data_IF_934334968728
#
_entry.id   IF_934334968728
#
_cell.length_a   1.000
_cell.length_b   1.000
_cell.length_c   1.000
_cell.angle_alpha   90.00
_cell.angle_beta   90.00
_cell.angle_gamma   90.00
#
_symmetry.space_group_name_H-M   'P 1'
#
loop_
_entity.id
_entity.type
_entity.pdbx_description
1 polymer ?
#
# COMPACT_ATOMS: atom_id res chain seq x y z
N UNK A 1 -17.03 28.46 -62.52
CA UNK A 1 -16.48 26.89 -63.74
C UNK A 1 -16.81 25.64 -62.31
N UNK A 2 -18.00 24.93 -62.22
CA UNK A 2 -18.78 24.20 -63.48
C UNK A 2 -18.06 23.09 -63.32
N UNK A 3 -19.14 22.04 -62.63
CA UNK A 3 -20.28 21.64 -62.90
C UNK A 3 -20.73 20.83 -61.53
N UNK A 4 -22.38 20.93 -61.35
CA UNK A 4 -23.17 20.30 -60.43
C UNK A 4 -23.39 19.16 -61.26
N UNK A 5 -23.74 17.72 -60.58
CA UNK A 5 -25.07 16.84 -60.68
C UNK A 5 -25.51 15.78 -60.09
N UNK A 6 -27.06 15.97 -59.95
CA UNK A 6 -28.30 15.72 -59.24
C UNK A 6 -28.30 14.35 -58.80
N UNK A 7 -28.89 13.68 -58.27
CA UNK A 7 -29.83 13.03 -57.77
C UNK A 7 -29.82 11.52 -58.67
N UNK A 8 -30.29 10.44 -58.25
CA UNK A 8 -30.85 9.44 -58.55
C UNK A 8 -31.65 8.58 -56.91
N UNK A 9 -33.07 8.78 -56.73
CA UNK A 9 -33.73 8.23 -56.19
C UNK A 9 -34.16 6.48 -56.83
N UNK A 10 -34.42 5.69 -56.10
CA UNK A 10 -34.62 4.29 -56.41
C UNK A 10 -34.99 3.26 -55.85
N UNK A 11 -36.38 2.99 -54.84
CA UNK A 11 -36.88 1.56 -54.68
C UNK A 11 -36.40 0.86 -53.25
N UNK A 12 -36.84 0.95 -52.54
CA UNK A 12 -37.08 -0.21 -51.47
C UNK A 12 -37.84 -1.54 -52.14
N UNK A 13 -36.60 -2.50 -51.08
CA UNK A 13 -37.58 -4.10 -51.40
C UNK A 13 -37.32 -4.50 -49.84
N UNK A 14 -38.16 -5.31 -49.16
CA UNK A 14 -38.13 -5.92 -47.98
C UNK A 14 -37.20 -6.62 -47.64
N UNK A 15 -36.31 -6.60 -47.05
CA UNK A 15 -35.46 -8.00 -46.54
C UNK A 15 -35.86 -8.75 -45.83
N UNK A 16 -36.45 -9.49 -45.41
CA UNK A 16 -36.79 -10.78 -44.88
C UNK A 16 -36.09 -11.10 -43.49
N UNK A 17 -36.81 -10.82 -42.86
CA UNK A 17 -35.89 -11.26 -41.26
C UNK A 17 -35.66 -12.62 -41.22
N UNK A 18 -34.67 -13.42 -41.22
CA UNK A 18 -33.52 -14.40 -40.82
C UNK A 18 -33.34 -14.35 -39.15
N UNK A 19 -34.27 -14.19 -38.28
CA UNK A 19 -33.92 -14.72 -37.12
C UNK A 19 -32.81 -16.05 -37.18
N UNK A 20 -31.85 -16.08 -37.53
CA UNK A 20 -30.14 -16.60 -37.11
C UNK A 20 -30.30 -16.85 -35.52
N UNK A 21 -30.73 -17.53 -34.80
CA UNK A 21 -30.62 -17.70 -33.04
C UNK A 21 -29.09 -17.86 -33.15
N UNK A 22 -27.98 -16.55 -33.61
CA UNK A 22 -27.18 -16.81 -32.48
C UNK A 22 -27.08 -17.64 -31.02
N UNK A 23 -26.88 -18.54 -30.99
CA UNK A 23 -26.77 -19.37 -29.69
C UNK A 23 -25.35 -19.03 -29.31
N UNK A 24 -25.29 -17.83 -28.11
CA UNK A 24 -24.47 -17.53 -27.34
C UNK A 24 -23.65 -18.43 -26.75
N UNK A 25 -22.92 -19.00 -27.26
CA UNK A 25 -21.57 -20.08 -26.96
C UNK A 25 -20.73 -18.67 -26.19
N UNK A 26 -21.19 -18.35 -24.74
CA UNK A 26 -20.69 -18.08 -23.76
C UNK A 26 -19.21 -19.13 -23.70
N UNK A 27 -18.26 -18.12 -24.45
CA UNK A 27 -17.02 -18.56 -24.30
C UNK A 27 -16.04 -17.80 -22.54
N UNK A 28 -16.73 -18.65 -21.95
CA UNK A 28 -16.09 -18.26 -20.15
C UNK A 28 -14.82 -18.90 -20.81
N UNK A 29 -14.57 -17.57 -21.40
CA UNK A 29 -12.70 -17.26 -21.28
C UNK A 29 -12.26 -17.45 -20.01
N UNK A 30 -11.65 -18.74 -19.48
CA UNK A 30 -11.25 -18.95 -17.78
C UNK A 30 -10.17 -17.99 -17.49
N UNK A 31 -10.45 -17.19 -16.56
CA UNK A 31 -10.01 -16.51 -15.91
C UNK A 31 -9.08 -17.73 -15.14
N UNK A 32 -7.86 -17.62 -16.02
CA UNK A 32 -6.91 -18.38 -14.99
C UNK A 32 -6.72 -18.01 -14.26
N UNK A 33 -7.24 -18.50 -12.92
CA UNK A 33 -7.04 -17.71 -11.38
C UNK A 33 -5.60 -18.50 -10.97
N UNK A 34 -5.30 -16.84 -11.21
CA UNK A 34 -3.71 -17.05 -10.58
C UNK A 34 -3.61 -16.61 -8.80
N UNK A 35 -4.60 -17.96 -8.87
CA UNK A 35 -4.87 -18.31 -7.41
C UNK A 35 -3.08 -18.28 -6.52
N UNK A 36 -2.77 -17.30 -5.22
CA UNK A 36 -2.08 -18.32 -4.23
C UNK A 36 -2.55 -19.24 -3.77
N UNK A 37 -1.44 -20.06 -4.54
CA UNK A 37 -2.22 -21.82 -4.33
C UNK A 37 -1.54 -22.32 -3.08
N UNK A 38 -2.48 -22.29 -2.22
CA UNK A 38 -2.58 -22.87 -0.51
C UNK A 38 -2.15 -24.38 -1.08
N UNK A 39 -0.91 -24.59 -0.23
CA UNK A 39 -0.80 -26.42 -0.13
C UNK A 39 -0.70 -26.74 0.90
N UNK A 40 -2.36 -27.34 1.12
CA UNK A 40 -2.48 -28.20 2.28
C UNK A 40 -1.90 -28.44 3.19
N UNK A 41 -1.34 -27.80 4.08
CA UNK A 41 -0.70 -28.43 5.42
C UNK A 41 -1.16 -28.65 6.71
N UNK A 42 -1.10 -29.56 7.27
CA UNK A 42 -2.21 -30.21 8.49
C UNK A 42 -1.80 -28.93 9.93
N UNK A 43 -0.51 -28.01 9.53
CA UNK A 43 -0.13 -27.26 10.56
C UNK A 43 -0.45 -25.74 10.25
N UNK A 44 0.02 -25.10 11.52
CA UNK A 44 -0.39 -23.92 11.27
C UNK A 44 0.37 -22.45 10.82
N UNK A 45 0.88 -23.17 9.47
CA UNK A 45 2.38 -22.31 8.74
C UNK A 45 2.10 -22.86 7.53
N UNK A 46 1.65 -22.18 6.38
CA UNK A 46 1.45 -22.55 5.04
C UNK A 46 3.03 -21.91 4.32
N UNK A 47 3.09 -23.13 2.75
CA UNK A 47 3.88 -22.19 2.06
C UNK A 47 3.37 -21.67 1.04
N UNK A 48 3.27 -20.43 1.07
CA UNK A 48 2.65 -19.76 -0.38
C UNK A 48 3.90 -19.37 -1.54
N UNK A 49 3.49 -19.10 -2.69
CA UNK A 49 4.20 -19.13 -3.97
C UNK A 49 3.62 -17.95 -4.84
N UNK A 50 4.24 -17.21 -5.65
CA UNK A 50 3.68 -16.74 -6.56
C UNK A 50 4.84 -16.57 -8.10
N UNK A 51 3.81 -16.88 -8.47
CA UNK A 51 4.79 -17.27 -10.24
C UNK A 51 5.19 -15.90 -11.08
N UNK A 52 4.45 -15.42 -11.08
CA UNK A 52 4.42 -14.21 -11.79
C UNK A 52 4.53 -12.93 -11.06
N UNK A 53 5.26 -12.40 -10.44
CA UNK A 53 5.00 -10.95 -9.13
C UNK A 53 4.60 -9.79 -10.12
N UNK A 54 5.29 -9.53 -11.16
CA UNK A 54 4.87 -8.11 -11.70
C UNK A 54 3.67 -7.85 -12.05
N UNK A 55 3.05 -8.30 -12.28
CA UNK A 55 1.44 -7.82 -12.78
C UNK A 55 0.78 -8.60 -11.59
N UNK A 56 1.13 -9.13 -10.31
CA UNK A 56 0.26 -10.91 -9.25
C UNK A 56 -1.00 -9.03 -9.09
N UNK A 57 -0.45 -8.28 -8.20
CA UNK A 57 -1.19 -7.22 -7.34
C UNK A 57 -2.62 -6.65 -8.02
N UNK A 58 -2.07 -6.58 -9.35
CA UNK A 58 -3.07 -5.65 -10.62
C UNK A 58 -3.88 -7.00 -10.74
N UNK A 59 -4.12 -8.22 -11.51
CA UNK A 59 -4.74 -9.23 -11.75
C UNK A 59 -5.10 -9.64 -10.89
N UNK A 60 -5.22 -9.76 -9.77
CA UNK A 60 -5.93 -10.22 -8.46
C UNK A 60 -6.73 -9.43 -7.70
N UNK A 61 -6.49 -8.24 -8.40
CA UNK A 61 -7.27 -6.85 -7.92
C UNK A 61 -7.45 -6.07 -6.59
N UNK A 62 -5.79 -6.00 -6.32
CA UNK A 62 -5.70 -5.20 -5.71
C UNK A 62 -5.21 -3.82 -6.18
N UNK A 63 -5.62 -2.69 -5.46
CA UNK A 63 -5.40 -0.95 -5.56
C UNK A 63 -4.06 -1.19 -5.28
N UNK A 64 -3.15 0.18 -5.52
CA UNK A 64 -2.27 0.42 -5.03
C UNK A 64 -2.41 1.68 -3.69
N UNK A 65 -2.42 1.58 -2.90
CA UNK A 65 -2.53 2.36 -1.61
C UNK A 65 -1.16 3.48 -1.72
N UNK A 66 -1.22 4.54 -2.78
CA UNK A 66 -0.49 6.16 -2.64
C UNK A 66 -0.47 6.85 -1.75
N UNK A 67 0.52 7.34 -1.22
CA UNK A 67 0.31 7.79 -0.06
C UNK A 67 0.83 9.36 -0.35
N UNK A 68 0.32 10.62 0.16
CA UNK A 68 0.80 12.09 0.34
C UNK A 68 2.11 12.13 0.28
N UNK A 69 2.90 11.32 1.20
CA UNK A 69 4.27 10.95 1.35
C UNK A 69 4.88 10.17 1.37
N UNK A 70 5.97 9.51 0.05
CA UNK A 70 6.04 8.80 -0.25
C UNK A 70 6.98 7.93 1.53
N UNK A 71 7.36 6.97 1.27
CA UNK A 71 8.31 6.33 2.16
C UNK A 71 9.67 6.18 2.26
N UNK A 72 10.51 6.50 2.87
CA UNK A 72 12.11 6.59 2.78
C UNK A 72 12.53 5.27 1.85
N UNK A 73 13.76 5.41 0.89
CA UNK A 73 14.81 4.53 0.06
C UNK A 73 15.41 4.35 0.73
N UNK A 74 16.23 2.90 -0.20
CA UNK A 74 17.95 2.87 0.60
C UNK A 74 18.36 2.97 -0.92
N UNK A 75 18.29 2.95 -2.15
CA UNK A 75 19.19 3.55 -3.39
C UNK A 75 18.34 4.24 -4.27
N UNK A 76 18.57 5.39 -4.59
CA UNK A 76 17.60 6.49 -5.22
C UNK A 76 17.55 5.72 -6.53
N UNK A 77 16.08 6.09 -6.93
CA UNK A 77 15.67 5.46 -8.12
C UNK A 77 15.91 3.91 -8.41
N UNK A 78 16.38 3.22 -7.74
CA UNK A 78 16.29 1.77 -7.53
C UNK A 78 15.87 0.88 -7.11
N UNK A 79 15.21 1.60 -5.87
CA UNK A 79 14.54 0.69 -4.54
C UNK A 79 13.03 1.14 -4.46
N UNK A 80 12.41 0.67 -4.83
CA UNK A 80 10.69 1.48 -4.70
C UNK A 80 9.77 0.10 -3.87
N UNK A 81 8.74 0.77 -3.03
CA UNK A 81 7.60 0.28 -2.09
C UNK A 81 6.53 0.60 -2.16
N UNK A 82 5.88 0.02 -2.92
CA UNK A 82 4.13 -0.16 -3.11
C UNK A 82 3.79 -0.74 -1.84
N UNK A 83 2.58 -0.04 -1.44
CA UNK A 83 1.47 -0.93 -0.44
C UNK A 83 0.41 -1.70 -1.41
N UNK A 84 -0.09 -2.28 -1.52
CA UNK A 84 -1.57 -2.90 -2.65
C UNK A 84 -2.40 -3.04 -1.27
N UNK A 85 -3.50 -3.29 -1.92
CA UNK A 85 -4.87 -3.50 -1.05
C UNK A 85 -5.53 -3.61 -1.78
N UNK A 86 -6.00 -5.04 -1.21
CA UNK A 86 -7.50 -5.65 -1.71
C UNK A 86 -8.59 -6.05 -0.70
N UNK A 87 -9.79 -5.32 -0.94
CA UNK A 87 -10.76 -5.25 0.32
C UNK A 87 -11.77 -6.28 -0.95
N UNK A 88 -12.59 -7.21 0.04
CA UNK A 88 -13.79 -7.72 -0.62
C UNK A 88 -14.76 -7.25 -1.59
N UNK A 89 -15.31 -7.65 -2.29
CA UNK A 89 -16.56 -7.01 -2.85
C UNK A 89 -17.94 -6.92 -1.68
N UNK A 90 -18.15 -5.37 -1.70
CA UNK A 90 -19.22 -4.67 -1.07
C UNK A 90 -18.69 -4.80 0.84
N UNK A 91 -17.28 -5.16 1.00
CA UNK A 91 -16.15 -4.75 1.99
C UNK A 91 -16.53 -3.59 2.49
N UNK A 92 -17.20 -3.26 3.54
CA UNK A 92 -17.36 -2.26 4.57
C UNK A 92 -16.29 -1.77 5.11
N UNK A 93 -15.14 -0.54 5.10
CA UNK A 93 -14.36 -0.08 6.24
C UNK A 93 -15.17 0.60 7.35
N UNK A 94 -15.22 0.15 8.10
CA UNK A 94 -15.58 1.09 9.65
C UNK A 94 -14.97 2.02 10.07
N UNK A 95 -15.27 2.87 10.86
CA UNK A 95 -14.54 4.18 11.12
C UNK A 95 -14.82 4.49 12.71
N UNK A 96 -13.70 4.05 13.36
CA UNK A 96 -13.65 4.21 14.81
C UNK A 96 -12.89 5.22 15.38
N UNK A 97 -13.57 6.07 16.40
CA UNK A 97 -12.43 6.88 17.27
C UNK A 97 -11.35 6.22 18.11
N UNK A 98 -10.07 6.67 18.03
CA UNK A 98 -8.70 5.91 18.83
C UNK A 98 -9.57 6.19 19.99
N UNK A 99 -8.65 4.65 21.04
CA UNK A 99 -9.15 4.90 22.42
C UNK A 99 -7.92 5.78 22.86
N UNK A 100 -8.44 6.32 24.30
CA UNK A 100 -7.33 7.27 24.81
C UNK A 100 -7.29 8.93 24.54
N UNK A 101 -7.67 9.01 22.97
CA UNK A 101 -7.87 10.52 22.44
C UNK A 101 -9.11 10.97 23.90
N UNK A 102 -9.06 11.46 24.74
CA UNK A 102 -9.57 12.23 25.68
C UNK A 102 -10.73 12.98 24.77
N UNK A 103 -11.83 13.01 24.63
CA UNK A 103 -13.27 13.92 24.64
C UNK A 103 -12.94 15.41 24.88
N UNK A 104 -12.46 15.91 24.00
CA UNK A 104 -12.16 17.42 23.98
C UNK A 104 -13.01 18.12 22.86
N UNK A 105 -13.87 18.41 22.17
CA UNK A 105 -14.18 18.40 21.35
C UNK A 105 -15.50 17.78 20.53
N UNK A 106 -16.87 18.34 20.56
CA UNK A 106 -17.29 17.62 19.73
C UNK A 106 -17.40 17.87 18.17
N UNK A 107 -17.10 17.10 17.27
CA UNK A 107 -16.95 17.60 15.72
C UNK A 107 -17.86 18.72 15.10
N UNK A 108 -17.42 20.19 15.93
CA UNK A 108 -18.42 21.04 15.19
C UNK A 108 -17.72 21.16 14.29
N UNK A 109 -18.29 22.37 13.20
CA UNK A 109 -17.39 22.64 12.07
C UNK A 109 -15.76 23.19 11.94
N UNK A 110 -14.72 21.90 12.12
CA UNK A 110 -13.59 22.78 11.96
C UNK A 110 -13.12 22.87 10.42
N UNK A 111 -12.99 23.95 10.42
CA UNK A 111 -12.37 24.17 8.61
C UNK A 111 -10.74 24.28 8.51
N UNK A 112 -10.21 23.76 7.66
CA UNK A 112 -8.80 23.60 7.28
C UNK A 112 -7.92 23.12 8.20
N UNK A 113 -6.88 23.62 9.00
CA UNK A 113 -5.82 22.84 9.75
C UNK A 113 -6.30 22.02 10.88
N UNK A 114 -7.89 22.53 11.68
CA UNK A 114 -8.13 21.79 12.48
C UNK A 114 -9.12 20.39 12.08
N UNK A 115 -9.32 20.29 10.72
CA UNK A 115 -10.12 19.33 10.38
C UNK A 115 -8.98 17.93 9.93
N UNK A 116 -7.85 18.49 9.85
CA UNK A 116 -6.72 17.33 9.67
C UNK A 116 -6.47 16.52 11.05
N UNK A 117 -6.31 17.49 12.06
CA UNK A 117 -6.11 17.07 13.53
C UNK A 117 -7.45 16.30 13.88
N UNK A 118 -8.51 16.51 13.36
CA UNK A 118 -9.79 16.24 13.77
C UNK A 118 -9.72 14.51 12.78
N UNK A 119 -9.44 14.13 12.03
CA UNK A 119 -9.13 13.21 11.33
C UNK A 119 -8.29 12.64 11.71
N UNK A 120 -7.62 12.66 12.21
CA UNK A 120 -5.82 11.52 12.97
C UNK A 120 -6.87 11.17 14.09
N UNK A 121 -7.85 11.40 14.93
CA UNK A 121 -8.03 10.82 15.64
C UNK A 121 -9.26 9.87 15.38
N UNK A 122 -9.57 9.61 14.14
CA UNK A 122 -10.24 8.17 13.52
C UNK A 122 -9.13 7.53 13.10
N UNK A 123 -9.54 6.33 13.16
CA UNK A 123 -9.09 5.13 12.39
C UNK A 123 -9.73 3.94 11.89
N UNK A 124 -9.33 3.26 10.62
CA UNK A 124 -10.23 3.01 9.70
C UNK A 124 -9.79 1.00 10.34
N UNK A 125 -11.54 0.23 10.35
CA UNK A 125 -10.96 -0.87 10.75
C UNK A 125 -11.02 -1.67 9.30
N UNK A 126 -10.91 -2.56 8.79
CA UNK A 126 -10.79 -3.01 7.92
C UNK A 126 -12.02 -4.57 7.77
N UNK A 127 -12.62 -4.97 6.71
CA UNK A 127 -13.84 -5.90 6.90
C UNK A 127 -12.62 -7.44 6.39
N UNK A 128 -13.44 -8.33 7.12
CA UNK A 128 -12.76 -9.39 6.63
C UNK A 128 -12.48 -10.16 5.31
N UNK A 129 -11.48 -10.37 4.87
CA UNK A 129 -11.44 -10.72 3.19
C UNK A 129 -10.50 -9.93 2.91
N UNK A 130 -9.93 -8.78 3.92
CA UNK A 130 -8.79 -8.22 2.90
C UNK A 130 -7.58 -8.30 3.07
N UNK A 131 -6.74 -7.78 2.04
CA UNK A 131 -5.60 -7.83 2.44
C UNK A 131 -4.82 -6.83 1.87
N UNK A 132 -3.39 -6.75 2.65
CA UNK A 132 -2.86 -6.11 2.29
C UNK A 132 -1.25 -6.32 2.48
N UNK A 133 -0.88 -5.75 0.92
CA UNK A 133 0.77 -6.21 0.71
C UNK A 133 1.76 -4.87 0.70
N UNK A 134 2.84 -4.99 1.51
CA UNK A 134 4.00 -3.88 1.04
C UNK A 134 4.80 -4.71 0.22
N UNK A 135 5.15 -4.41 -0.69
CA UNK A 135 6.17 -4.61 -2.18
C UNK A 135 7.36 -3.87 -2.17
N UNK A 136 8.52 -4.57 -1.94
CA UNK A 136 10.10 -4.12 -2.20
C UNK A 136 10.39 -4.71 -3.52
N UNK A 137 10.32 -3.47 -5.04
CA UNK A 137 11.18 -3.99 -5.68
C UNK A 137 12.56 -3.17 -5.86
N UNK A 138 13.08 -3.57 -6.51
CA UNK A 138 14.58 -3.17 -6.75
C UNK A 138 15.44 -3.33 -8.20
N UNK A 139 16.02 -2.79 -9.02
CA UNK A 139 16.53 -2.75 -9.90
C UNK A 139 16.05 -1.66 -10.79
N UNK A 140 16.36 -1.79 -11.84
CA UNK A 140 15.83 -0.13 -13.24
C UNK A 140 15.15 -0.61 -14.38
N UNK A 141 13.85 0.30 -14.98
CA UNK A 141 13.67 -0.71 -16.24
C UNK A 141 13.49 -2.15 -15.99
N UNK A 142 13.70 -3.00 -17.37
CA UNK A 142 13.52 -4.22 -17.60
C UNK A 142 14.54 -4.70 -16.46
N UNK A 143 15.34 -4.66 -15.41
CA UNK A 143 15.74 -5.30 -14.68
C UNK A 143 15.19 -5.15 -12.99
N UNK A 144 14.08 -4.11 -12.90
CA UNK A 144 13.06 -3.81 -12.07
C UNK A 144 12.46 -5.96 -11.51
N UNK A 145 12.43 -6.02 -10.50
CA UNK A 145 11.71 -7.51 -9.86
C UNK A 145 11.61 -7.06 -8.30
N UNK A 146 10.69 -7.89 -7.84
CA UNK A 146 9.70 -7.68 -6.52
C UNK A 146 11.22 -8.42 -5.68
N UNK A 147 11.78 -8.09 -4.67
CA UNK A 147 12.66 -8.62 -3.54
C UNK A 147 12.14 -9.43 -2.11
N UNK A 148 10.92 -8.45 -1.77
CA UNK A 148 10.29 -8.58 -0.29
C UNK A 148 9.08 -8.52 -0.64
N UNK A 149 8.40 -9.51 0.02
CA UNK A 149 6.46 -8.99 0.21
C UNK A 149 6.41 -8.88 1.26
N UNK A 150 5.86 -8.50 2.02
CA UNK A 150 5.34 -9.04 3.32
C UNK A 150 3.60 -8.06 3.69
N UNK A 151 3.06 -8.65 3.86
CA UNK A 151 1.48 -8.54 4.11
C UNK A 151 0.82 -9.27 5.30
N UNK A 152 -0.60 -9.06 5.33
CA UNK A 152 -1.73 -9.39 6.13
C UNK A 152 -3.27 -9.67 5.35
N UNK A 153 -3.53 -10.76 5.59
CA UNK A 153 -4.87 -11.14 5.30
C UNK A 153 -5.64 -11.17 6.59
N UNK A 154 -6.77 -10.59 6.28
CA UNK A 154 -7.79 -10.67 7.46
C UNK A 154 -9.02 -11.31 7.23
N UNK A 155 -8.42 -12.58 7.49
CA UNK A 155 -9.54 -13.75 7.59
C UNK A 155 -10.86 -13.79 8.06
N UNK A 156 -11.79 -14.82 7.87
CA UNK A 156 -12.66 -14.79 8.99
C UNK A 156 -12.77 -14.82 10.06
N UNK A 157 -14.14 -14.46 11.11
CA UNK A 157 -13.78 -14.74 12.87
C UNK A 157 -12.70 -13.55 13.37
N UNK A 158 -12.72 -12.70 12.55
CA UNK A 158 -11.15 -12.05 12.91
C UNK A 158 -9.72 -12.66 13.06
N UNK A 159 -9.20 -13.43 12.84
CA UNK A 159 -8.15 -14.07 12.14
C UNK A 159 -7.40 -13.19 11.60
N UNK A 160 -5.99 -12.62 12.20
CA UNK A 160 -4.97 -12.34 10.81
C UNK A 160 -3.85 -13.11 10.77
N UNK A 161 -3.86 -13.47 9.51
CA UNK A 161 -2.67 -13.76 9.02
C UNK A 161 -1.37 -13.32 8.18
N UNK A 162 -0.37 -13.07 8.98
CA UNK A 162 1.16 -12.58 8.15
C UNK A 162 1.55 -13.30 7.43
N UNK A 163 2.37 -12.98 6.41
CA UNK A 163 2.76 -13.98 5.29
C UNK A 163 4.04 -12.64 5.10
N UNK A 164 5.21 -13.22 4.83
CA UNK A 164 6.10 -13.27 4.16
C UNK A 164 6.84 -13.69 3.09
N UNK A 165 7.18 -13.15 1.79
CA UNK A 165 7.52 -13.78 0.54
C UNK A 165 8.93 -12.94 0.02
N UNK A 166 9.45 -13.99 -0.40
CA UNK A 166 10.92 -13.75 -1.12
C UNK A 166 11.31 -13.89 -2.60
N UNK A 167 12.30 -13.69 -3.19
CA UNK A 167 12.95 -14.29 -4.50
C UNK A 167 13.01 -15.90 -4.23
N UNK A 168 12.94 -17.41 -5.00
CA UNK A 168 12.77 -18.02 -5.31
C UNK A 168 14.32 -18.08 -6.27
N UNK A 169 15.43 -17.49 -6.17
CA UNK A 169 16.14 -17.51 -6.90
C UNK A 169 15.60 -18.00 -8.30
N UNK A 170 14.68 -18.42 -9.52
CA UNK A 170 14.78 -18.71 -10.48
C UNK A 170 15.03 -17.42 -11.42
N UNK A 171 15.22 -17.70 -12.66
CA UNK A 171 15.10 -16.72 -13.95
C UNK A 171 14.12 -16.07 -13.84
N UNK A 172 12.65 -16.43 -13.84
CA UNK A 172 11.73 -16.01 -14.25
C UNK A 172 11.41 -15.23 -13.00
N UNK A 173 11.98 -15.17 -12.05
CA UNK A 173 11.87 -13.94 -10.93
C UNK A 173 10.98 -14.35 -9.89
N UNK A 174 10.14 -16.17 -9.84
CA UNK A 174 9.29 -16.11 -9.07
C UNK A 174 9.59 -15.68 -7.19
N UNK A 175 8.18 -15.43 -6.66
CA UNK A 175 8.64 -15.53 -4.90
C UNK A 175 7.98 -16.66 -4.37
N UNK A 176 8.65 -16.92 -3.21
CA UNK A 176 8.15 -18.42 -2.26
C UNK A 176 8.00 -17.32 -0.79
N UNK A 177 7.70 -18.07 0.27
CA UNK A 177 7.12 -17.40 1.29
C UNK A 177 6.54 -18.29 2.44
N UNK A 178 5.92 -17.95 3.01
CA UNK A 178 5.32 -18.64 4.51
C UNK A 178 3.85 -17.86 5.05
N UNK A 179 2.85 -17.88 5.24
CA UNK A 179 1.88 -17.06 6.12
C UNK A 179 1.76 -18.05 7.37
N UNK A 180 1.24 -17.62 8.42
CA UNK A 180 0.90 -18.15 9.88
C UNK A 180 0.14 -16.99 10.64
N UNK A 181 -0.67 -18.09 11.83
CA UNK A 181 -1.65 -16.81 11.92
C UNK A 181 -0.79 -15.71 13.48
N UNK A 182 -1.26 -14.39 13.65
CA UNK A 182 -0.30 -13.57 14.35
C UNK A 182 -0.58 -13.59 15.34
N UNK A 183 -1.21 -14.05 15.76
CA UNK A 183 -2.17 -14.43 17.59
C UNK A 183 -0.94 -15.55 17.75
N UNK A 184 -0.15 -16.10 16.82
CA UNK A 184 0.86 -17.61 17.56
C UNK A 184 2.26 -17.18 17.15
N UNK A 185 2.72 -16.92 18.18
CA UNK A 185 4.47 -16.70 18.29
C UNK A 185 5.04 -17.63 17.88
N UNK A 186 4.79 -19.08 18.14
CA UNK A 186 5.50 -20.55 17.64
C UNK A 186 4.95 -20.55 16.45
N UNK A 187 4.00 -20.13 15.67
CA UNK A 187 3.81 -20.21 13.83
C UNK A 187 4.65 -19.54 13.77
N UNK A 188 4.58 -17.77 14.04
CA UNK A 188 5.84 -16.84 13.78
C UNK A 188 7.28 -17.50 14.25
N UNK A 189 7.67 -18.41 14.69
CA UNK A 189 8.85 -18.58 14.74
C UNK A 189 9.32 -19.96 13.56
N UNK A 190 8.33 -20.70 13.46
CA UNK A 190 8.67 -21.83 12.66
C UNK A 190 8.64 -21.16 11.63
N UNK A 191 7.53 -20.71 10.58
CA UNK A 191 7.36 -19.57 9.66
C UNK A 191 8.74 -19.18 9.06
N UNK A 192 9.24 -18.47 10.31
CA UNK A 192 10.95 -17.59 10.28
C UNK A 192 11.59 -18.85 9.60
N UNK A 193 11.99 -20.01 10.60
CA UNK A 193 12.84 -21.00 10.88
C UNK A 193 12.93 -21.93 8.89
N UNK A 194 11.55 -21.48 8.57
CA UNK A 194 11.49 -22.18 7.37
C UNK A 194 12.00 -21.43 6.38
N UNK A 195 11.50 -20.17 6.46
CA UNK A 195 11.99 -19.37 5.47
C UNK A 195 13.67 -18.89 5.44
N UNK A 196 13.76 -19.18 6.45
CA UNK A 196 15.30 -18.82 6.57
C UNK A 196 16.20 -20.33 5.96
N UNK A 197 15.57 -21.84 6.22
CA UNK A 197 16.19 -22.13 5.63
C UNK A 197 16.26 -22.38 4.13
N UNK A 198 14.96 -22.48 3.35
CA UNK A 198 14.82 -22.13 2.10
C UNK A 198 15.89 -21.71 1.45
N UNK A 199 16.41 -20.09 2.11
CA UNK A 199 16.39 -18.76 1.24
C UNK A 199 18.26 -19.29 1.86
N UNK A 200 18.77 -20.08 2.04
CA UNK A 200 19.99 -20.35 2.72
C UNK A 200 20.50 -21.48 1.64
N UNK A 201 19.50 -22.36 0.55
CA UNK A 201 19.57 -23.45 -0.29
C UNK A 201 19.72 -22.94 -1.37
N UNK A 202 19.51 -21.51 -1.83
CA UNK A 202 18.98 -20.82 -2.76
C UNK A 202 19.60 -19.68 -2.86
N UNK A 203 20.25 -19.13 -4.42
CA UNK A 203 20.44 -17.57 -4.66
C UNK A 203 19.82 -16.58 -4.24
N UNK A 204 20.74 -15.12 -3.56
CA UNK A 204 22.33 -15.40 -3.33
C UNK A 204 22.86 -16.09 -2.37
N UNK A 205 21.68 -16.70 -1.35
CA UNK A 205 22.23 -17.14 -0.17
C UNK A 205 23.25 -18.40 -0.42
N UNK A 206 22.75 -19.50 -0.96
CA UNK A 206 24.11 -20.42 -1.44
C UNK A 206 25.57 -20.06 -1.89
N UNK A 207 25.23 -18.94 -2.75
CA UNK A 207 26.49 -18.11 -3.49
C UNK A 207 27.38 -17.61 -2.74
N UNK A 208 26.60 -17.16 -1.10
CA UNK A 208 27.72 -16.58 -0.25
C UNK A 208 28.27 -17.32 1.01
N UNK A 209 29.54 -16.80 0.96
CA UNK A 209 30.36 -17.53 2.26
C UNK A 209 29.33 -17.97 3.33
N UNK A 210 30.07 -18.55 4.52
CA UNK A 210 29.04 -18.91 5.76
C UNK A 210 28.65 -17.58 6.52
N UNK A 211 29.70 -16.55 6.56
CA UNK A 211 30.02 -15.89 7.42
C UNK A 211 28.87 -14.84 6.71
N UNK A 212 28.84 -14.61 5.56
CA UNK A 212 28.22 -13.80 4.75
C UNK A 212 26.64 -14.24 4.86
N UNK A 213 26.46 -15.20 4.54
CA UNK A 213 25.23 -15.97 4.36
C UNK A 213 24.55 -16.04 6.25
N UNK A 214 25.31 -16.06 7.17
CA UNK A 214 24.86 -15.53 8.34
C UNK A 214 24.30 -14.50 8.53
N UNK A 215 24.83 -13.11 8.41
CA UNK A 215 24.53 -12.10 8.03
C UNK A 215 23.17 -11.44 7.34
N UNK A 216 23.31 -12.14 6.07
CA UNK A 216 22.36 -12.02 5.09
C UNK A 216 20.83 -12.59 6.12
N UNK A 217 20.95 -13.59 6.49
CA UNK A 217 19.62 -14.73 7.30
C UNK A 217 19.44 -13.87 8.69
N UNK A 218 20.71 -13.24 9.56
CA UNK A 218 19.75 -12.98 10.07
C UNK A 218 19.52 -11.46 9.86
N UNK A 219 19.94 -10.45 9.15
CA UNK A 219 18.72 -9.30 8.89
C UNK A 219 17.73 -10.08 8.46
N UNK A 220 16.99 -10.64 7.56
CA UNK A 220 16.01 -11.49 7.52
C UNK A 220 15.07 -11.57 8.48
N UNK A 221 15.54 -12.46 9.55
CA UNK A 221 14.90 -12.82 10.66
C UNK A 221 14.93 -11.49 11.55
N UNK A 222 16.00 -10.49 11.63
CA UNK A 222 15.34 -9.45 12.27
C UNK A 222 14.16 -8.86 11.50
N UNK A 223 13.99 -8.46 10.41
CA UNK A 223 12.86 -7.75 9.40
C UNK A 223 11.42 -8.59 9.62
N UNK A 224 11.48 -10.41 10.06
CA UNK A 224 10.40 -10.83 10.12
C UNK A 224 9.62 -10.25 11.60
N UNK A 225 10.26 -9.28 12.24
CA UNK A 225 9.55 -9.44 13.84
C UNK A 225 8.32 -8.48 13.57
N UNK A 226 7.78 -8.51 12.52
CA UNK A 226 6.53 -7.85 11.85
C UNK A 226 5.36 -7.39 13.26
N UNK A 227 5.30 -8.03 14.12
CA UNK A 227 3.91 -7.83 15.52
C UNK A 227 4.07 -6.54 16.20
N UNK A 228 5.53 -6.17 16.42
CA UNK A 228 5.79 -5.04 17.03
C UNK A 228 5.49 -3.75 16.59
N UNK A 229 5.90 -3.68 15.43
CA UNK A 229 5.57 -2.46 14.62
C UNK A 229 4.18 -2.21 14.08
N UNK A 230 3.22 -3.31 13.74
CA UNK A 230 1.99 -3.11 13.72
C UNK A 230 1.14 -3.47 14.41
N UNK A 231 1.48 -2.91 15.74
CA UNK A 231 -0.02 -2.76 16.57
C UNK A 231 -0.91 -2.00 16.40
N UNK A 232 -2.18 -2.60 16.45
CA UNK A 232 -3.72 -2.01 16.60
C UNK A 232 -3.75 -0.76 16.73
N UNK A 233 -3.73 0.42 16.12
CA UNK A 233 -4.26 1.89 16.63
C UNK A 233 -3.33 2.71 16.95
N UNK A 234 -2.17 2.27 16.82
CA UNK A 234 -1.20 2.59 17.28
C UNK A 234 -1.07 3.77 16.77
N UNK A 235 -0.86 5.25 17.62
CA UNK A 235 -0.62 6.82 17.29
C UNK A 235 0.78 7.04 16.62
N UNK A 236 0.81 8.27 16.03
CA UNK A 236 1.98 8.77 15.47
C UNK A 236 2.71 8.97 16.53
N UNK A 237 4.17 8.48 16.12
CA UNK A 237 5.62 9.21 17.14
C UNK A 237 5.11 10.42 17.01
N UNK A 238 5.17 11.09 18.35
CA UNK A 238 5.56 13.13 18.18
C UNK A 238 6.89 13.29 18.44
N UNK A 239 7.27 12.35 19.21
CA UNK A 239 9.57 12.17 19.25
C UNK A 239 10.00 11.49 18.56
N UNK A 240 10.89 11.50 18.36
CA UNK A 240 11.69 10.21 17.21
C UNK A 240 11.37 8.89 17.99
N UNK A 241 11.43 7.87 18.18
CA UNK A 241 11.65 6.51 18.55
C UNK A 241 10.65 6.22 19.33
N UNK A 242 9.34 7.04 19.90
CA UNK A 242 9.00 7.29 20.84
C UNK A 242 8.20 5.74 20.84
N UNK A 243 7.34 5.38 19.53
CA UNK A 243 6.73 4.21 19.63
C UNK A 243 8.07 3.00 19.14
N UNK A 244 8.62 3.07 18.41
CA UNK A 244 9.75 2.45 17.60
C UNK A 244 10.47 2.91 16.50
N UNK A 245 10.16 2.76 15.28
CA UNK A 245 11.55 3.12 14.42
C UNK A 245 10.55 3.63 13.24
N UNK A 246 9.35 3.67 13.51
CA UNK A 246 8.75 4.12 12.31
C UNK A 246 7.56 4.73 13.00
N UNK A 247 7.68 6.33 12.49
CA UNK A 247 7.28 7.52 12.86
C UNK A 247 5.98 7.29 12.80
N UNK A 248 5.09 7.08 11.76
CA UNK A 248 3.63 6.42 11.42
C UNK A 248 2.40 5.58 12.15
N UNK A 249 1.76 6.41 12.54
CA UNK A 249 0.70 5.28 13.12
C UNK A 249 -0.07 4.20 12.45
N UNK A 250 -0.54 3.22 13.14
CA UNK A 250 -1.61 2.08 12.12
C UNK A 250 -2.81 2.60 12.67
N UNK A 251 -3.57 2.49 11.46
CA UNK A 251 -5.03 1.98 11.48
C UNK A 251 -5.97 1.06 12.22
N UNK A 252 -6.79 0.61 12.85
CA UNK A 252 -7.29 -0.29 13.53
C UNK A 252 -7.02 -1.57 13.17
N UNK A 253 -6.54 -2.11 11.78
CA UNK A 253 -6.57 -3.11 11.47
C UNK A 253 -4.37 -3.54 11.40
N UNK A 254 -3.48 -2.38 12.16
CA UNK A 254 -2.49 -2.46 12.25
C UNK A 254 -1.26 -2.18 10.95
N UNK A 255 -2.51 -1.78 9.86
CA UNK A 255 -1.43 -1.06 8.72
C UNK A 255 -0.96 -0.06 9.14
N UNK A 256 -0.13 0.79 7.95
CA UNK A 256 0.32 1.99 8.42
C UNK A 256 -0.07 3.07 7.16
N UNK A 257 -0.48 2.27 5.83
CA UNK A 257 -0.74 3.47 4.94
C UNK A 257 -2.18 3.42 4.39
N UNK A 258 -2.81 2.37 4.53
CA UNK A 258 -4.19 2.56 3.72
C UNK A 258 -4.88 3.93 4.40
N UNK A 259 -4.71 3.68 5.41
CA UNK A 259 -5.88 5.39 6.28
C UNK A 259 -5.05 6.63 5.98
N UNK A 260 -3.58 6.32 5.82
CA UNK A 260 -2.79 7.48 5.37
C UNK A 260 -2.84 8.26 3.85
N UNK A 261 -3.48 7.40 3.46
CA UNK A 261 -4.23 7.75 1.90
C UNK A 261 -5.12 8.72 1.77
N UNK A 262 -6.05 9.38 2.90
CA UNK A 262 -6.65 9.77 3.06
C UNK A 262 -6.33 11.08 4.35
N UNK A 263 -5.66 11.50 4.43
CA UNK A 263 -4.44 12.31 5.17
C UNK A 263 -3.77 13.19 4.14
N UNK A 264 -3.67 14.22 4.11
CA UNK A 264 -2.78 15.40 3.48
C UNK A 264 -1.37 15.42 4.39
N UNK A 265 -1.24 15.31 5.91
CA UNK A 265 -0.37 15.66 6.41
C UNK A 265 0.11 14.19 7.34
N UNK A 266 1.11 13.75 6.86
CA UNK A 266 1.66 12.77 7.65
C UNK A 266 3.38 12.47 8.22
N UNK A 267 3.62 12.23 9.41
CA UNK A 267 4.98 11.91 10.08
C UNK A 267 5.99 11.39 8.80
N UNK A 268 6.83 12.60 8.69
CA UNK A 268 8.09 11.72 7.91
C UNK A 268 8.90 10.70 8.45
N UNK A 269 9.33 9.69 7.69
CA UNK A 269 9.88 8.38 8.73
C UNK A 269 11.54 8.97 8.32
N UNK A 270 12.02 8.17 9.75
CA UNK A 270 13.93 8.64 9.64
C UNK A 270 14.59 7.40 9.28
N UNK A 271 13.97 6.26 8.76
CA UNK A 271 14.77 4.86 8.21
C UNK A 271 14.95 5.37 6.58
N UNK A 272 16.02 4.13 6.08
CA UNK A 272 16.64 4.75 4.91
C UNK A 272 17.28 5.67 4.87
N UNK A 273 17.67 5.86 3.39
CA UNK A 273 18.78 6.13 2.93
C UNK A 273 18.35 7.98 2.52
N UNK A 274 17.22 7.61 1.75
CA UNK A 274 16.76 8.89 0.79
C UNK A 274 15.52 9.04 1.30
N UNK A 275 15.27 10.02 1.76
CA UNK A 275 13.79 10.35 1.85
C UNK A 275 13.37 11.48 0.48
N UNK A 276 12.63 10.97 -0.52
CA UNK A 276 12.15 11.51 -1.93
C UNK A 276 11.45 12.88 -1.63
N UNK A 277 10.64 12.71 -0.21
CA UNK A 277 9.90 13.93 0.28
C UNK A 277 10.56 15.28 0.56
N UNK A 278 11.57 15.30 0.72
CA UNK A 278 12.29 16.61 1.04
C UNK A 278 13.01 17.23 -0.31
N UNK A 279 12.62 16.62 -1.30
CA UNK A 279 12.85 17.46 -3.05
C UNK A 279 11.44 17.70 -3.73
N UNK A 280 10.58 16.99 -2.90
CA UNK A 280 9.32 17.61 -4.01
C UNK A 280 8.73 18.51 -3.82
N UNK A 281 8.42 18.85 -5.20
CA UNK A 281 7.94 20.68 -5.05
C UNK A 281 6.72 20.66 -4.37
N UNK A 282 5.80 19.64 -4.24
CA UNK A 282 4.20 19.32 -3.79
C UNK A 282 4.48 18.97 -2.27
N UNK A 283 5.44 18.89 -1.55
CA UNK A 283 4.98 18.42 -0.13
C UNK A 283 6.40 19.86 0.88
N UNK A 284 5.01 20.44 1.62
CA UNK A 284 5.61 21.25 2.68
C UNK A 284 6.33 20.51 4.09
N UNK A 285 7.55 20.78 4.48
CA UNK A 285 7.62 20.41 5.47
C UNK A 285 7.30 21.13 6.98
N UNK A 286 7.19 20.37 8.05
CA UNK A 286 6.22 21.41 9.04
C UNK A 286 7.67 20.84 10.81
N UNK A 287 7.41 21.32 11.43
CA UNK A 287 7.35 21.36 13.02
C UNK A 287 6.47 22.02 14.24
N UNK A 288 5.94 20.72 14.75
CA UNK A 288 4.96 21.55 15.84
C UNK A 288 5.07 22.81 15.61
N UNK A 289 6.63 23.57 16.20
CA UNK A 289 6.92 25.24 16.46
C UNK A 289 7.21 25.62 15.36
N UNK A 290 6.72 25.60 14.32
CA UNK A 290 6.92 26.15 13.36
C UNK A 290 7.48 25.33 11.62
N UNK A 291 8.46 25.55 10.96
CA UNK A 291 9.12 25.06 9.80
C UNK A 291 10.08 24.11 10.20
N UNK A 292 10.29 22.84 9.55
CA UNK A 292 11.29 21.82 9.37
C UNK A 292 12.61 22.19 9.23
N UNK A 293 14.06 21.90 9.27
CA UNK A 293 15.14 22.85 8.63
C UNK A 293 15.67 21.29 8.25
N UNK A 294 16.29 21.99 7.17
CA UNK A 294 16.69 20.68 6.04
C UNK A 294 18.69 20.90 6.42
N UNK A 295 18.92 19.85 7.07
CA UNK A 295 19.86 19.62 7.52
C UNK A 295 21.20 18.39 7.08
N UNK A 296 22.05 18.50 6.23
CA UNK A 296 22.81 17.86 5.22
C UNK A 296 24.08 16.75 6.13
N UNK A 297 24.03 15.77 6.54
CA UNK A 297 24.86 15.08 7.74
C UNK A 297 25.30 13.74 7.32
N UNK A 298 26.26 14.07 6.76
CA UNK A 298 27.57 12.48 5.98
C UNK A 298 26.74 12.47 4.89
N UNK A 299 26.42 13.81 3.92
CA UNK A 299 25.81 12.92 2.84
C UNK A 299 24.50 13.01 2.59
N UNK A 300 23.78 13.14 3.67
CA UNK A 300 22.38 12.24 3.58
C UNK A 300 21.46 13.67 4.23
N UNK A 301 20.26 14.38 3.35
CA UNK A 301 19.37 15.47 3.22
C UNK A 301 18.69 14.57 4.78
N UNK A 302 18.50 15.28 5.65
CA UNK A 302 17.43 14.88 6.68
C UNK A 302 16.50 16.43 7.00
N UNK A 303 15.13 15.98 7.14
CA UNK A 303 14.54 17.12 7.85
C UNK A 303 14.68 16.91 9.58
N UNK A 304 14.98 17.97 10.06
CA UNK A 304 15.18 18.14 11.83
C UNK A 304 14.09 18.90 12.35
N UNK A 305 13.54 18.78 13.54
CA UNK A 305 12.62 19.74 14.50
C UNK A 305 13.25 19.81 16.01
N UNK A 306 12.90 21.05 16.40
CA UNK A 306 13.42 21.18 17.71
C UNK A 306 12.99 19.95 18.77
N UNK A 307 13.74 19.52 20.24
CA UNK A 307 13.55 18.62 20.91
C UNK A 307 13.16 17.73 20.49
N UNK A 308 13.71 17.42 19.26
CA UNK A 308 13.71 15.56 18.55
C UNK A 308 12.02 15.52 18.32
N UNK A 309 11.54 16.25 18.34
CA UNK A 309 9.88 16.75 17.32
C UNK A 309 9.92 15.53 16.00
N UNK A 310 8.87 14.86 15.74
CA UNK A 310 8.92 14.13 14.45
C UNK A 310 8.79 15.34 13.40
N UNK A 311 9.63 15.72 12.33
CA UNK A 311 9.09 16.42 10.92
C UNK A 311 7.76 15.87 10.15
N UNK A 312 6.43 16.90 10.32
CA UNK A 312 5.79 16.29 9.01
C UNK A 312 5.57 16.68 8.09
N UNK A 313 5.37 15.88 6.58
CA UNK A 313 4.85 15.98 5.55
C UNK A 313 3.41 16.37 5.34
N UNK A 314 3.51 17.50 4.24
CA UNK A 314 1.80 17.72 3.62
C UNK A 314 2.38 17.71 2.32
N UNK A 315 1.36 17.39 1.42
CA UNK A 315 1.04 17.06 -0.06
C UNK A 315 0.55 18.17 -0.43
N UNK A 316 0.60 19.25 -1.29
CA UNK A 316 -0.41 20.22 -1.90
C UNK A 316 -1.32 19.07 -3.33
N UNK A 317 -1.94 18.63 -2.69
CA UNK A 317 -2.60 17.72 -3.81
C UNK A 317 -3.29 18.61 -4.90
N UNK A 318 -4.05 19.45 -4.65
CA UNK A 318 -4.93 20.35 -5.49
C UNK A 318 -3.37 21.18 -6.56
N UNK A 319 -2.58 21.54 -5.73
CA UNK A 319 -1.76 22.18 -7.05
C UNK A 319 -1.12 21.63 -7.75
N UNK A 320 -0.87 19.67 -7.40
CA UNK A 320 -0.09 18.76 -7.65
C UNK A 320 -0.65 18.58 -9.14
N UNK A 321 -1.92 18.03 -8.86
CA UNK A 321 -3.42 18.07 -9.87
C UNK A 321 -3.34 19.38 -11.06
N UNK A 322 -3.60 20.58 -10.07
CA UNK A 322 -3.59 21.57 -11.17
C UNK A 322 -2.07 21.75 -12.67
N UNK A 323 -1.22 21.25 -12.22
CA UNK A 323 0.13 20.68 -12.48
C UNK A 323 0.28 19.30 -13.64
N UNK A 324 -0.85 18.49 -13.61
CA UNK A 324 -1.11 17.30 -14.28
C UNK A 324 0.44 16.13 -14.00
N UNK A 325 0.17 16.38 -12.08
CA UNK A 325 1.46 15.38 -11.49
C UNK A 325 0.94 13.94 -11.68
N UNK A 326 1.30 12.87 -12.14
CA UNK A 326 0.80 11.73 -12.73
C UNK A 326 0.91 11.17 -10.97
N UNK A 327 1.66 11.29 -9.73
CA UNK A 327 1.34 10.62 -8.91
C UNK A 327 0.06 11.01 -8.00
N UNK A 328 -0.22 12.85 -8.10
CA UNK A 328 -1.49 13.09 -7.98
C UNK A 328 -2.41 12.73 -8.04
N UNK A 329 -2.80 12.36 -9.26
CA UNK A 329 -4.02 11.26 -10.05
C UNK A 329 -4.04 9.63 -9.74
N UNK A 330 -2.70 8.99 -9.16
CA UNK A 330 -2.86 7.62 -8.16
C UNK A 330 -2.93 8.01 -7.31
N UNK A 331 -2.52 8.96 -5.87
CA UNK A 331 -3.19 9.46 -4.84
C UNK A 331 -4.52 9.79 -5.19
N UNK A 332 -5.52 10.08 -5.95
CA UNK A 332 -6.88 10.37 -6.20
C UNK A 332 -7.56 9.02 -6.84
N UNK A 333 -7.08 8.33 -7.28
CA UNK A 333 -7.43 6.23 -7.73
C UNK A 333 -7.51 6.09 -6.54
N UNK A 334 -6.44 5.83 -5.60
CA UNK A 334 -6.11 5.62 -3.58
C UNK A 334 -7.36 5.34 -3.12
N UNK A 335 -7.83 7.07 -3.14
CA UNK A 335 -8.64 7.91 -2.28
C UNK A 335 -9.98 7.72 -2.29
N UNK A 336 -10.30 7.36 -4.01
CA UNK A 336 -11.52 6.98 -4.56
C UNK A 336 -12.12 5.62 -4.22
N UNK A 337 -10.88 4.67 -4.28
CA UNK A 337 -10.89 3.46 -4.20
C UNK A 337 -11.43 3.57 -2.28
N UNK A 338 -10.27 3.68 -1.43
CA UNK A 338 -11.00 3.83 -0.47
C UNK A 338 -12.37 4.44 0.47
N UNK A 339 -12.35 5.41 0.05
CA UNK A 339 -13.84 6.09 -0.08
C UNK A 339 -15.02 5.77 -0.38
N UNK A 340 -14.98 4.76 -1.57
CA UNK A 340 -15.73 3.83 -2.30
C UNK A 340 -16.44 2.74 -0.89
N UNK A 341 -15.33 2.46 0.06
CA UNK A 341 -15.49 1.51 1.30
C UNK A 341 -15.75 1.89 2.18
N UNK A 342 -15.56 3.02 2.55
CA UNK A 342 -16.16 3.63 3.69
C UNK A 342 -17.17 3.36 4.22
N UNK A 343 -17.84 3.62 5.35
CA UNK A 343 -19.32 3.50 6.27
C UNK A 343 -19.43 5.19 6.11
N UNK A 344 -21.04 5.37 6.97
CA UNK A 344 -20.97 7.21 6.72
C UNK A 344 -20.52 7.63 7.38
N UNK A 345 -20.05 7.41 8.86
CA UNK A 345 -19.07 8.46 9.31
C UNK A 345 -17.76 8.44 8.57
N UNK A 346 -17.14 7.25 7.97
CA UNK A 346 -15.91 7.49 7.14
C UNK A 346 -16.03 8.64 6.13
N UNK A 347 -16.77 8.48 5.61
CA UNK A 347 -17.64 9.52 4.18
C UNK A 347 -17.19 10.87 4.80
N UNK A 348 -18.27 10.89 6.11
CA UNK A 348 -18.24 12.30 6.42
C UNK A 348 -16.59 12.63 6.97
N UNK A 349 -15.91 12.19 7.56
CA UNK A 349 -14.76 12.46 8.88
C UNK A 349 -13.20 12.84 7.35
N UNK A 350 -13.38 11.58 6.47
CA UNK A 350 -12.49 11.88 5.24
C UNK A 350 -13.04 12.64 4.30
N UNK A 351 -14.26 13.25 3.96
CA UNK A 351 -14.71 14.10 2.88
C UNK A 351 -13.98 15.02 2.16
N UNK A 352 -12.75 16.01 3.23
CA UNK A 352 -12.00 17.12 3.06
C UNK A 352 -11.12 15.87 1.78
N UNK A 353 -10.41 14.99 2.04
CA UNK A 353 -9.18 14.04 1.52
C UNK A 353 -9.43 14.03 0.11
N UNK A 354 -10.80 13.29 -0.35
CA UNK A 354 -12.00 13.57 -1.49
C UNK A 354 -11.65 14.64 -2.07
N UNK A 355 -12.18 15.96 -1.86
CA UNK A 355 -12.73 16.75 -2.92
C UNK A 355 -11.90 17.39 -3.37
N UNK A 356 -10.61 17.43 -3.32
CA UNK A 356 -9.60 17.67 -4.34
C UNK A 356 -9.56 16.94 -5.50
N UNK A 357 -10.22 15.54 -5.29
CA UNK A 357 -10.13 14.46 -6.35
C UNK A 357 -11.47 14.61 -7.26
N UNK A 358 -12.47 15.44 -6.95
CA UNK A 358 -13.84 15.44 -7.39
C UNK A 358 -13.96 16.52 -8.70
N UNK A 359 -13.01 17.20 -8.27
CA UNK A 359 -13.19 18.70 -8.97
C UNK A 359 -13.20 18.52 -10.74
N UNK A 360 -13.17 16.92 -11.43
CA UNK A 360 -12.93 16.54 -13.01
C UNK A 360 -14.53 16.93 -14.04
#
# INVERSE_FOLDING_TARGET
MGEAHTRDAGQARPKAWVVVGIGGLLLAAGVAAWALTRVPDDGPVRRLTIAEPWRHWEDEGFVEMVPPVRLPTATPGADDVAIWLRIPEGGVIETRRREGDAAGGAAGEATGEEAGEAASAWILAFPPGTIADRVESRGRGGTRGVIDVRGTELAEAGEEWMHTLRRDGGAKGGLFGYEWPRSSTAAHAEATRLLLAELAEIPPGSSMSEEARAGYLSRIQTKNQCVTCHVHGRADNRREGERGVVNRGTDGSGFFTPQTVLLDEIPLERYGTIDPNLRDPWVTLRCPEGEAKLESKKGRLLATCPDNAVPVGRFDLDKALSHGDERAERICAARRYLYAHLDERGREVFSPAISACEKD
#
